data_IF_301669165854
#
_entry.id   IF_301669165854
#
_cell.length_a   1.000
_cell.length_b   1.000
_cell.length_c   1.000
_cell.angle_alpha   90.00
_cell.angle_beta   90.00
_cell.angle_gamma   90.00
#
_symmetry.space_group_name_H-M   'P 1'
#
loop_
_entity.id
_entity.type
_entity.pdbx_description
1 polymer ?
#
# COMPACT_ATOMS: atom_id res chain seq x y z
N UNK A 1 -14.27 -54.57 -13.06
CA UNK A 1 -15.30 -54.43 -12.40
C UNK A 1 -14.30 -54.05 -11.44
N UNK A 2 -14.53 -52.95 -10.23
CA UNK A 2 -13.64 -52.69 -9.06
C UNK A 2 -12.27 -52.45 -9.35
N UNK A 3 -11.88 -51.43 -9.54
CA UNK A 3 -10.89 -50.42 -9.22
C UNK A 3 -10.83 -49.02 -8.96
N UNK A 4 -12.03 -48.56 -8.85
CA UNK A 4 -12.23 -47.42 -8.19
C UNK A 4 -12.96 -47.32 -7.04
N UNK A 5 -11.40 -46.88 -5.83
CA UNK A 5 -11.66 -46.70 -4.17
C UNK A 5 -10.49 -46.80 -3.73
N UNK A 6 -9.99 -45.75 -3.91
CA UNK A 6 -8.61 -45.50 -3.16
C UNK A 6 -8.91 -43.71 -2.50
N UNK A 7 -9.91 -43.82 -1.72
CA UNK A 7 -10.26 -42.43 -1.18
C UNK A 7 -9.34 -41.89 -0.38
N UNK A 8 -9.00 -40.49 -0.80
CA UNK A 8 -8.81 -39.13 0.88
C UNK A 8 -8.05 -39.95 1.90
N UNK A 9 -6.16 -40.12 2.05
CA UNK A 9 -5.70 -39.55 2.67
C UNK A 9 -5.79 -38.49 3.44
N UNK A 10 -6.77 -37.73 4.23
CA UNK A 10 -6.65 -36.77 4.98
C UNK A 10 -6.19 -37.16 6.17
N UNK A 11 -4.37 -37.05 6.44
CA UNK A 11 -3.90 -36.74 7.31
C UNK A 11 -4.02 -35.16 7.92
N UNK A 12 -5.50 -34.95 8.49
CA UNK A 12 -5.15 -33.52 9.72
C UNK A 12 -4.42 -33.49 10.67
N UNK A 13 -3.00 -32.95 10.22
CA UNK A 13 -2.38 -32.64 11.68
C UNK A 13 -2.85 -31.90 12.54
N UNK A 14 -3.45 -32.75 13.76
CA UNK A 14 -3.99 -31.76 15.06
C UNK A 14 -2.58 -31.48 15.54
N UNK A 15 -2.46 -30.51 15.97
CA UNK A 15 -1.64 -29.84 16.87
C UNK A 15 -2.35 -29.97 18.28
N UNK A 16 -2.12 -30.74 19.18
CA UNK A 16 -2.40 -30.70 20.65
C UNK A 16 -1.19 -29.74 21.35
N UNK A 17 -1.51 -28.24 21.62
CA UNK A 17 -0.88 -27.80 22.46
C UNK A 17 -1.23 -27.73 23.87
N UNK A 18 -0.24 -28.52 25.00
CA UNK A 18 -0.90 -28.65 26.53
C UNK A 18 -0.79 -27.33 27.04
N UNK A 19 -1.69 -27.07 27.94
CA UNK A 19 -1.59 -26.34 29.10
C UNK A 19 -0.88 -26.23 30.09
N UNK A 20 0.48 -25.80 30.16
CA UNK A 20 0.98 -25.65 31.31
C UNK A 20 1.35 -24.11 31.81
N UNK A 21 0.10 -24.21 32.89
CA UNK A 21 0.17 -23.10 33.96
C UNK A 21 1.39 -22.94 34.40
N UNK A 22 1.98 -21.98 33.99
CA UNK A 22 3.30 -21.08 34.79
C UNK A 22 2.78 -19.37 35.13
N UNK A 23 2.50 -19.39 36.22
CA UNK A 23 2.21 -17.96 36.62
C UNK A 23 3.55 -16.65 36.33
N UNK A 24 3.42 -16.06 35.43
CA UNK A 24 3.83 -15.07 34.69
C UNK A 24 3.06 -13.69 35.17
N UNK A 25 3.05 -12.77 35.93
CA UNK A 25 2.36 -11.31 35.37
C UNK A 25 2.50 -11.09 34.19
N UNK A 26 1.98 -11.36 33.14
CA UNK A 26 2.77 -10.27 31.96
C UNK A 26 1.39 -9.15 32.07
N UNK A 27 2.27 -8.26 32.75
CA UNK A 27 1.51 -6.65 32.43
C UNK A 27 1.58 -6.65 31.07
N UNK A 28 -0.10 -6.15 30.76
CA UNK A 28 -0.10 -6.12 29.19
C UNK A 28 0.76 -5.10 28.90
N UNK A 29 1.60 -5.34 27.90
CA UNK A 29 2.33 -4.69 27.21
C UNK A 29 1.30 -3.79 26.30
N UNK A 30 0.89 -3.15 26.35
CA UNK A 30 0.53 -3.02 24.60
C UNK A 30 1.13 -2.66 23.32
N UNK A 31 0.32 -4.02 22.31
CA UNK A 31 1.00 -3.91 21.46
C UNK A 31 1.72 -2.82 21.11
N UNK A 32 3.10 -2.81 20.74
CA UNK A 32 4.01 -1.88 20.16
C UNK A 32 4.00 -2.31 18.52
N UNK A 33 3.00 -1.49 18.05
CA UNK A 33 2.72 -1.97 16.61
C UNK A 33 4.17 -2.12 16.28
N UNK A 34 4.84 -2.88 15.79
CA UNK A 34 5.61 -3.02 14.68
C UNK A 34 5.60 -2.03 13.70
N UNK A 35 7.04 -1.12 13.18
CA UNK A 35 7.34 0.00 12.56
C UNK A 35 6.82 -0.49 11.09
N UNK A 36 5.56 -0.43 9.99
CA UNK A 36 5.01 -0.93 8.98
C UNK A 36 6.54 -0.51 7.85
N UNK A 37 7.03 0.16 8.28
CA UNK A 37 8.23 0.50 6.80
C UNK A 37 7.75 1.00 6.40
N UNK A 38 8.76 1.53 5.36
CA UNK A 38 8.42 2.66 4.19
C UNK A 38 7.88 1.64 2.51
N UNK A 39 6.46 2.32 2.98
CA UNK A 39 5.36 2.08 1.99
C UNK A 39 5.11 3.45 1.17
N UNK A 40 4.88 3.11 0.15
CA UNK A 40 4.85 4.20 -1.24
C UNK A 40 3.46 3.50 -1.55
N UNK A 41 2.60 4.83 -2.11
CA UNK A 41 1.45 5.03 -2.30
C UNK A 41 1.19 6.18 -3.68
N UNK A 42 0.30 6.17 -4.76
CA UNK A 42 0.41 6.91 -5.66
C UNK A 42 -1.61 7.10 -5.66
N UNK A 43 -1.90 8.58 -5.36
CA UNK A 43 -3.50 8.63 -5.13
C UNK A 43 -3.65 9.85 -5.90
N UNK A 44 -4.32 9.49 -6.93
CA UNK A 44 -4.87 10.59 -7.63
C UNK A 44 -5.91 12.02 -6.42
N UNK A 45 -5.89 13.04 -7.30
CA UNK A 45 -6.70 13.75 -6.49
C UNK A 45 -8.55 13.72 -5.87
N UNK A 46 -8.93 13.05 -6.93
CA UNK A 46 -11.18 13.00 -6.35
C UNK A 46 -10.63 12.05 -5.36
N UNK A 47 -9.28 11.27 -5.04
CA UNK A 47 -9.25 10.69 -3.71
C UNK A 47 -9.28 11.01 -2.67
N UNK A 48 -8.70 12.37 -2.51
CA UNK A 48 -8.31 12.71 -0.80
C UNK A 48 -8.79 14.47 -1.15
N UNK A 49 -9.04 14.66 0.03
CA UNK A 49 -9.34 16.38 -0.07
C UNK A 49 -7.71 16.97 0.62
N UNK A 50 -7.67 17.80 0.01
CA UNK A 50 -6.19 19.03 0.09
C UNK A 50 -6.21 19.31 1.00
N UNK A 51 -5.52 18.94 2.05
CA UNK A 51 -5.42 19.71 3.33
C UNK A 51 -6.32 19.31 4.61
N UNK A 52 -6.80 18.13 4.48
CA UNK A 52 -7.86 17.65 5.28
C UNK A 52 -6.85 16.72 5.62
N UNK A 53 -7.29 16.16 7.09
CA UNK A 53 -6.85 14.44 8.04
C UNK A 53 -7.19 13.91 7.53
N UNK A 54 -8.47 13.57 6.67
CA UNK A 54 -8.83 12.38 5.74
C UNK A 54 -8.04 11.70 5.29
N UNK A 55 -8.09 10.40 5.44
CA UNK A 55 -7.35 9.16 4.31
C UNK A 55 -7.87 8.78 3.29
N UNK A 56 -7.06 8.69 2.23
CA UNK A 56 -7.22 8.86 1.03
C UNK A 56 -8.07 7.80 0.48
N UNK A 57 -9.35 7.96 -0.37
CA UNK A 57 -10.22 6.35 -0.31
C UNK A 57 -9.79 5.67 -1.46
N UNK A 58 -10.16 4.04 -1.46
CA UNK A 58 -10.25 3.38 -2.62
C UNK A 58 -9.04 3.06 -2.67
N UNK A 59 -8.22 2.30 -3.90
CA UNK A 59 -7.11 1.90 -3.82
C UNK A 59 -5.63 2.75 -4.41
N UNK A 60 -4.53 2.73 -4.78
CA UNK A 60 -3.75 4.08 -5.08
C UNK A 60 -3.74 3.00 -6.32
N UNK A 61 -3.37 4.18 -7.09
CA UNK A 61 -2.60 3.63 -8.47
C UNK A 61 -1.47 2.89 -9.14
N UNK A 62 -0.66 2.97 -7.46
CA UNK A 62 1.01 2.62 -7.67
C UNK A 62 0.67 2.44 -6.04
N UNK A 63 1.27 0.80 -5.67
CA UNK A 63 1.66 0.93 -4.38
C UNK A 63 3.37 -0.24 -4.14
N UNK A 64 3.75 -0.06 -3.27
CA UNK A 64 5.01 -0.41 -3.20
C UNK A 64 5.88 -0.28 -1.98
N UNK A 65 6.70 -1.13 -1.42
CA UNK A 65 6.55 -1.39 0.08
C UNK A 65 8.48 -1.20 -0.61
N UNK A 66 8.88 -0.95 0.50
CA UNK A 66 10.05 -1.10 0.88
C UNK A 66 10.83 -2.06 2.02
N UNK A 67 12.07 -3.07 1.85
CA UNK A 67 12.19 -4.09 3.08
C UNK A 67 12.85 -3.30 4.16
N UNK A 68 13.36 -2.35 4.06
CA UNK A 68 14.18 -1.26 5.55
C UNK A 68 13.15 -0.82 5.95
N UNK A 69 13.37 -0.85 7.45
CA UNK A 69 12.47 -0.28 8.09
C UNK A 69 13.00 1.01 8.50
N UNK A 70 12.49 1.67 8.67
CA UNK A 70 13.29 3.32 8.51
C UNK A 70 12.69 3.74 10.08
N UNK A 71 13.67 5.38 10.80
CA UNK A 71 13.08 5.83 12.17
C UNK A 71 11.55 6.45 12.05
N UNK A 72 11.12 6.31 13.09
CA UNK A 72 9.87 6.99 13.61
C UNK A 72 9.92 8.31 13.71
N UNK A 73 10.55 9.40 12.65
CA UNK A 73 10.60 10.48 12.94
C UNK A 73 10.83 11.30 11.38
N UNK A 74 10.39 12.85 11.33
CA UNK A 74 10.49 13.81 9.72
C UNK A 74 11.49 13.50 9.11
N UNK A 75 13.11 12.51 9.65
CA UNK A 75 14.14 12.38 8.94
C UNK A 75 13.68 10.98 7.97
N UNK A 76 13.28 10.01 8.73
CA UNK A 76 12.72 8.78 8.53
C UNK A 76 12.19 9.37 7.08
N UNK A 77 10.75 9.89 7.50
CA UNK A 77 9.53 10.43 6.83
C UNK A 77 10.14 10.84 5.58
N UNK A 78 11.18 11.84 5.46
CA UNK A 78 12.50 11.79 4.14
C UNK A 78 13.12 11.13 3.35
N UNK A 79 13.28 10.55 4.14
CA UNK A 79 13.56 9.06 3.47
C UNK A 79 13.29 8.66 3.06
N UNK A 80 12.09 8.08 3.16
CA UNK A 80 10.94 7.34 2.52
C UNK A 80 10.59 8.10 1.78
N UNK A 81 10.62 9.00 1.57
CA UNK A 81 9.66 10.06 0.36
C UNK A 81 11.26 10.09 -0.57
N UNK A 82 12.32 9.66 -0.57
CA UNK A 82 13.52 9.93 -1.70
C UNK A 82 13.38 8.41 -1.82
N UNK A 83 13.44 7.30 -1.01
CA UNK A 83 12.87 5.95 -2.08
C UNK A 83 11.96 5.33 -2.12
N UNK A 84 11.18 6.17 -2.02
CA UNK A 84 9.78 5.93 -2.99
C UNK A 84 9.90 7.11 -4.72
N UNK A 85 10.43 7.96 -4.90
CA UNK A 85 10.70 8.70 -5.20
C UNK A 85 11.44 8.09 -6.99
N UNK A 86 12.42 7.45 -6.13
CA UNK A 86 13.71 6.40 -6.61
C UNK A 86 12.69 5.22 -7.39
N UNK A 87 11.81 4.66 -6.74
CA UNK A 87 10.92 3.35 -7.13
C UNK A 87 10.05 3.96 -8.43
N UNK A 88 10.00 4.94 -8.15
CA UNK A 88 8.60 5.70 -8.81
C UNK A 88 8.82 6.11 -10.43
N UNK A 89 10.12 6.76 -10.60
CA UNK A 89 11.12 7.44 -11.35
C UNK A 89 11.25 6.77 -12.83
N UNK A 90 11.65 5.44 -12.63
CA UNK A 90 11.24 4.56 -13.76
C UNK A 90 10.07 4.19 -14.17
N UNK A 91 9.25 4.74 -13.65
CA UNK A 91 7.40 4.05 -14.38
C UNK A 91 6.86 5.10 -14.78
N UNK A 92 7.81 6.85 -14.48
CA UNK A 92 6.81 7.98 -15.17
C UNK A 92 7.04 8.29 -16.33
N UNK A 93 7.95 7.54 -17.49
CA UNK A 93 7.45 7.82 -18.73
C UNK A 93 6.38 6.69 -19.70
N UNK A 94 5.85 5.86 -18.65
CA UNK A 94 4.49 5.11 -19.18
C UNK A 94 3.43 5.18 -17.77
N UNK A 95 3.95 6.22 -17.24
CA UNK A 95 2.72 5.91 -15.92
C UNK A 95 1.50 6.44 -16.52
N UNK A 96 1.05 7.27 -17.41
CA UNK A 96 -1.07 7.25 -18.13
C UNK A 96 -1.06 5.98 -17.96
N UNK A 97 -0.12 5.26 -18.97
CA UNK A 97 -1.04 3.62 -18.79
C UNK A 97 -0.87 2.99 -18.04
N UNK A 98 -0.43 2.86 -16.98
CA UNK A 98 0.05 2.38 -15.80
C UNK A 98 -1.07 3.10 -14.83
N UNK A 99 -1.57 4.27 -15.20
CA UNK A 99 -2.39 4.71 -14.03
C UNK A 99 -3.73 4.82 -14.32
N UNK A 100 -3.82 4.73 -15.78
CA UNK A 100 -5.16 4.62 -16.37
C UNK A 100 -5.69 3.41 -16.47
N UNK A 101 -4.82 2.04 -16.29
CA UNK A 101 -5.21 0.92 -16.43
C UNK A 101 -5.70 0.53 -15.38
N UNK A 102 -4.76 1.21 -13.99
CA UNK A 102 -4.19 0.56 -12.63
C UNK A 102 -6.35 0.96 -12.22
N UNK A 103 -6.99 2.40 -13.24
CA UNK A 103 -8.31 2.75 -12.14
C UNK A 103 -9.19 2.29 -12.41
N UNK A 104 -10.26 1.47 -11.71
CA UNK A 104 -11.63 1.43 -12.04
C UNK A 104 -13.28 2.09 -12.37
N UNK A 105 -12.36 3.58 -13.10
CA UNK A 105 -13.02 4.75 -13.39
C UNK A 105 -12.35 5.37 -14.68
N UNK A 106 -13.06 6.51 -15.25
CA UNK A 106 -12.53 7.39 -16.01
C UNK A 106 -12.29 8.72 -15.12
N UNK A 107 -11.41 9.55 -15.31
CA UNK A 107 -10.69 10.63 -14.72
C UNK A 107 -10.65 11.82 -15.68
N UNK A 108 -10.64 12.87 -15.34
CA UNK A 108 -10.77 14.28 -15.94
C UNK A 108 -9.82 15.26 -15.26
N UNK A 109 -8.55 15.54 -15.97
CA UNK A 109 -7.61 16.27 -15.11
C UNK A 109 -7.01 16.17 -13.88
N UNK A 110 -7.01 15.05 -13.54
CA UNK A 110 -6.92 14.93 -12.05
C UNK A 110 -4.93 14.75 -12.17
N UNK A 111 -5.06 15.52 -11.04
CA UNK A 111 -3.24 14.98 -10.42
C UNK A 111 -3.35 13.46 -9.67
N UNK A 112 -1.82 13.17 -10.17
CA UNK A 112 -1.34 12.19 -9.30
C UNK A 112 -0.35 12.65 -7.79
N UNK A 113 -0.45 12.27 -6.55
CA UNK A 113 0.10 12.41 -5.93
C UNK A 113 0.72 11.55 -4.84
N UNK A 114 2.30 12.12 -4.34
CA UNK A 114 2.57 10.69 -3.38
C UNK A 114 2.44 11.00 -2.17
N UNK A 115 1.60 9.64 -1.24
CA UNK A 115 1.67 9.32 -0.07
C UNK A 115 2.98 8.03 0.59
N UNK A 116 3.17 8.51 1.74
CA UNK A 116 3.61 7.37 2.35
C UNK A 116 3.37 6.64 3.87
N UNK A 117 3.70 5.84 3.98
CA UNK A 117 3.38 5.39 5.19
C UNK A 117 5.05 4.53 6.02
N UNK A 118 5.13 4.97 7.45
CA UNK A 118 6.51 4.85 7.70
C UNK A 118 6.13 3.73 9.21
N UNK A 119 5.86 4.79 10.43
CA UNK A 119 5.33 3.99 11.63
C UNK A 119 4.14 3.71 12.07
N UNK A 120 2.92 4.23 11.50
CA UNK A 120 1.67 3.89 11.68
C UNK A 120 1.24 3.81 10.34
N UNK A 121 0.13 2.47 10.55
CA UNK A 121 -0.89 2.50 9.33
C UNK A 121 -1.54 3.52 8.86
N UNK A 122 -0.77 4.55 8.43
CA UNK A 122 -1.50 6.16 8.41
C UNK A 122 -0.52 6.43 7.00
N UNK A 123 -1.68 6.87 6.42
CA UNK A 123 -0.52 7.49 4.41
C UNK A 123 -0.76 9.21 5.17
N UNK A 124 0.66 9.57 4.97
CA UNK A 124 1.30 11.00 5.67
C UNK A 124 1.55 11.62 3.64
N UNK A 125 0.47 12.62 3.52
CA UNK A 125 0.54 13.24 1.92
C UNK A 125 2.02 13.61 1.92
N UNK A 126 2.51 13.84 1.09
CA UNK A 126 4.10 14.14 0.59
C UNK A 126 3.83 15.60 0.40
N UNK A 127 2.66 15.65 -0.19
CA UNK A 127 2.97 17.08 -1.17
C UNK A 127 3.03 16.81 -2.34
N UNK A 128 3.78 16.56 -2.93
CA UNK A 128 4.87 15.48 -3.75
C UNK A 128 3.29 15.37 -5.16
N UNK A 129 3.72 16.09 -6.08
CA UNK A 129 2.28 15.79 -7.12
C UNK A 129 3.06 15.73 -8.75
N UNK A 130 2.66 15.26 -9.19
CA UNK A 130 2.96 14.80 -10.79
C UNK A 130 3.17 15.97 -11.58
N UNK A 131 4.13 16.40 -12.17
CA UNK A 131 3.89 17.38 -12.82
C UNK A 131 2.99 17.86 -14.17
N UNK A 132 2.07 16.90 -14.17
CA UNK A 132 0.89 16.75 -15.02
C UNK A 132 -0.23 16.66 -14.53
N UNK A 133 -1.17 16.13 -15.59
CA UNK A 133 -2.72 15.99 -15.31
C UNK A 133 -2.93 14.59 -15.50
N UNK A 134 -3.66 13.77 -15.51
CA UNK A 134 -4.10 12.56 -16.18
C UNK A 134 -5.71 12.48 -16.33
N UNK A 135 -5.93 12.00 -17.73
CA UNK A 135 -7.33 11.77 -18.52
C UNK A 135 -7.25 10.23 -19.23
N UNK A 136 -8.39 9.80 -18.03
CA UNK A 136 -8.38 8.01 -18.53
C UNK A 136 -9.59 8.08 -18.80
N UNK A 137 -9.76 7.03 -20.31
CA UNK A 137 -10.90 6.83 -20.44
C UNK A 137 -11.07 5.11 -20.89
N UNK A 138 -12.10 4.66 -20.37
CA UNK A 138 -12.10 3.22 -20.57
C UNK A 138 -10.72 2.21 -20.04
N UNK A 139 -10.00 2.58 -19.52
CA UNK A 139 -8.81 2.25 -18.73
C UNK A 139 -7.53 2.48 -19.70
N UNK A 140 -7.81 3.49 -20.40
CA UNK A 140 -7.35 3.93 -21.43
C UNK A 140 -6.62 6.00 -21.05
N UNK A 141 -4.94 6.20 -21.65
CA UNK A 141 -5.27 7.74 -21.17
C UNK A 141 -5.35 8.31 -22.90
N UNK A 142 -5.82 9.54 -22.62
CA UNK A 142 -6.20 10.46 -23.46
C UNK A 142 -5.37 11.75 -23.35
N UNK A 143 -6.06 12.84 -24.45
CA UNK A 143 -4.90 13.78 -23.75
C UNK A 143 -5.58 14.78 -23.09
N UNK A 144 -5.59 15.71 -22.01
CA UNK A 144 -6.31 16.15 -21.45
C UNK A 144 -6.61 17.73 -22.26
N UNK A 145 -8.08 18.01 -22.60
CA UNK A 145 -8.49 18.93 -23.76
C UNK A 145 -9.10 19.86 -22.58
#
# INVERSE_FOLDING_TARGET
MYLGLVMMALCISYSYAGKNNTGTNIIPSNPSEEPIGCVCAVFLSGQFTKGSKEQPKGYPAFLHEHPDSLPCNTFGNKLCTSKCLEAIVKHLPNSPTILCASLDRDCHKERAYLFIKNCKDEWINTNLSAGREYCCKDGSPYKCN
#
